data_IF_262296139266
#
_entry.id   IF_262296139266
#
_cell.length_a   1.000
_cell.length_b   1.000
_cell.length_c   1.000
_cell.angle_alpha   90.00
_cell.angle_beta   90.00
_cell.angle_gamma   90.00
#
_symmetry.space_group_name_H-M   'P 1'
#
loop_
_entity.id
_entity.type
_entity.pdbx_description
1 polymer ?
#
# COMPACT_ATOMS: atom_id res chain seq x y z
N UNK A 1 18.34 1.17 29.80
CA UNK A 1 17.74 2.94 29.97
C UNK A 1 17.39 2.72 31.92
N UNK A 2 17.35 3.48 32.36
CA UNK A 2 17.38 3.89 33.55
C UNK A 2 15.61 3.86 33.41
N UNK A 3 15.15 4.59 32.83
CA UNK A 3 13.63 4.95 32.83
C UNK A 3 13.13 4.22 31.41
N UNK A 4 12.06 3.96 31.23
CA UNK A 4 11.21 3.45 29.84
C UNK A 4 9.46 4.04 30.18
N UNK A 5 9.16 5.15 29.62
CA UNK A 5 7.47 5.75 29.07
C UNK A 5 7.44 5.22 28.43
N UNK A 6 6.26 4.45 28.79
CA UNK A 6 5.38 4.15 27.20
C UNK A 6 3.81 4.99 27.29
N UNK A 7 3.77 5.49 26.04
CA UNK A 7 2.51 6.94 25.59
C UNK A 7 1.77 6.06 24.30
N UNK A 8 0.33 6.02 24.59
CA UNK A 8 -0.66 5.77 23.65
C UNK A 8 -1.28 7.22 23.01
N UNK A 9 -1.19 7.65 22.21
CA UNK A 9 -1.62 8.61 21.68
C UNK A 9 -1.02 9.89 22.07
N UNK A 10 0.10 9.74 22.42
CA UNK A 10 0.73 11.08 23.87
C UNK A 10 0.48 11.30 24.80
N UNK A 11 -0.35 10.22 25.34
CA UNK A 11 -0.79 10.08 26.49
C UNK A 11 0.40 8.85 27.44
N UNK A 12 0.67 9.46 28.66
CA UNK A 12 1.63 8.60 29.45
C UNK A 12 0.46 7.48 30.33
N UNK A 13 0.53 5.99 29.79
CA UNK A 13 0.26 4.66 30.25
C UNK A 13 0.85 4.34 30.73
N UNK A 14 2.08 3.49 31.06
CA UNK A 14 2.90 2.95 31.68
C UNK A 14 4.26 3.85 31.99
N UNK A 15 4.92 3.13 33.12
CA UNK A 15 6.18 3.24 33.05
C UNK A 15 7.06 2.44 34.05
N UNK A 16 8.51 2.29 33.42
CA UNK A 16 9.16 0.95 33.86
C UNK A 16 10.51 1.42 34.76
N UNK A 17 11.04 1.44 35.77
CA UNK A 17 11.83 1.70 36.32
C UNK A 17 12.99 0.90 36.30
N UNK A 18 14.48 1.15 36.05
CA UNK A 18 15.76 -0.06 36.67
C UNK A 18 15.94 0.20 37.59
N UNK A 19 15.98 -1.07 38.40
CA UNK A 19 16.76 -1.12 39.96
C UNK A 19 17.71 -2.13 39.67
N UNK A 20 19.01 -1.39 39.77
CA UNK A 20 20.39 -1.97 39.43
C UNK A 20 20.73 -3.17 40.72
N UNK A 21 21.14 -4.35 40.37
CA UNK A 21 21.67 -5.34 41.37
C UNK A 21 22.93 -5.89 41.14
N UNK A 22 23.37 -5.85 42.48
CA UNK A 22 25.29 -6.25 42.41
C UNK A 22 25.21 -7.25 43.17
N UNK A 23 26.13 -8.60 42.38
CA UNK A 23 26.19 -10.20 43.02
C UNK A 23 27.33 -9.55 43.74
N UNK A 24 27.73 -10.99 44.95
CA UNK A 24 28.31 -10.85 46.01
C UNK A 24 30.13 -10.88 44.89
N UNK A 25 29.88 -11.39 43.45
CA UNK A 25 30.92 -11.89 42.53
C UNK A 25 31.66 -9.74 42.16
N UNK A 26 30.47 -8.91 42.42
CA UNK A 26 30.73 -7.56 41.48
C UNK A 26 30.22 -7.76 40.55
N UNK A 27 29.34 -8.90 39.97
CA UNK A 27 28.61 -8.54 38.96
C UNK A 27 27.35 -7.42 38.89
N UNK A 28 26.77 -6.81 37.98
CA UNK A 28 25.85 -5.83 37.90
C UNK A 28 24.52 -6.27 36.68
N UNK A 29 23.52 -6.43 37.35
CA UNK A 29 22.53 -6.81 36.51
C UNK A 29 21.14 -5.64 36.68
N UNK A 30 20.00 -6.13 36.40
CA UNK A 30 18.98 -4.97 36.73
C UNK A 30 17.89 -5.92 36.83
N UNK A 31 16.84 -5.33 37.21
CA UNK A 31 15.24 -5.54 37.55
C UNK A 31 14.68 -4.34 36.56
N UNK A 32 13.75 -4.37 36.66
CA UNK A 32 12.55 -3.49 36.22
C UNK A 32 10.95 -3.62 37.29
N UNK A 33 10.57 -2.74 37.78
CA UNK A 33 10.04 -2.13 38.53
C UNK A 33 8.76 -1.43 37.26
N UNK A 34 8.14 -2.17 36.60
CA UNK A 34 6.52 -1.72 35.66
C UNK A 34 5.24 -0.89 36.70
N UNK A 35 4.74 0.15 36.17
CA UNK A 35 3.76 0.68 37.03
C UNK A 35 2.87 1.56 35.80
N UNK A 36 1.33 0.91 36.06
CA UNK A 36 0.80 1.11 34.74
C UNK A 36 0.31 2.98 35.56
N UNK A 37 0.17 3.52 34.75
CA UNK A 37 0.03 4.96 34.82
C UNK A 37 -2.22 5.38 34.35
N UNK A 38 -2.02 4.66 33.47
CA UNK A 38 -3.84 4.50 33.17
C UNK A 38 -4.54 3.22 33.15
N UNK A 39 -4.55 2.88 34.15
CA UNK A 39 -5.70 1.14 34.49
C UNK A 39 -6.21 0.88 33.67
N UNK A 40 -7.29 1.78 33.13
CA UNK A 40 -7.84 1.46 31.58
C UNK A 40 -7.32 0.46 30.61
N UNK A 41 -6.29 1.29 30.11
CA UNK A 41 -5.82 0.86 28.99
C UNK A 41 -4.43 -0.03 29.09
N UNK A 42 -3.42 -0.23 30.45
CA UNK A 42 -2.34 -0.51 30.54
C UNK A 42 -1.85 -1.44 31.67
N UNK A 43 -1.94 -2.66 31.87
CA UNK A 43 -1.38 -3.61 33.11
C UNK A 43 0.34 -3.80 32.93
N UNK A 44 0.76 -3.19 34.08
CA UNK A 44 2.07 -3.02 34.18
C UNK A 44 2.51 -4.80 34.59
N UNK A 45 3.35 -5.29 33.91
CA UNK A 45 3.14 -7.09 34.45
C UNK A 45 5.01 -7.13 34.88
N UNK A 46 4.79 -7.25 35.78
CA UNK A 46 5.87 -7.31 37.05
C UNK A 46 5.99 -8.90 37.16
N UNK A 47 7.05 -9.58 37.58
CA UNK A 47 7.70 -10.87 37.73
C UNK A 47 7.84 -11.17 39.40
N UNK A 48 7.55 -12.05 39.94
CA UNK A 48 7.95 -12.26 41.20
C UNK A 48 9.42 -12.96 41.37
N UNK A 49 9.73 -13.45 40.43
CA UNK A 49 11.13 -13.99 40.25
C UNK A 49 12.20 -13.14 39.98
N UNK A 50 13.21 -12.71 40.54
CA UNK A 50 13.96 -11.84 40.28
C UNK A 50 15.04 -11.90 38.91
N UNK A 51 15.06 -12.95 38.43
CA UNK A 51 15.83 -13.37 36.86
C UNK A 51 14.44 -13.00 35.92
N UNK A 52 13.39 -12.97 36.02
CA UNK A 52 12.23 -12.75 35.34
C UNK A 52 12.11 -11.42 34.86
N UNK A 53 12.20 -10.55 35.90
CA UNK A 53 12.08 -9.40 36.04
C UNK A 53 12.78 -8.35 35.59
N UNK A 54 13.96 -9.35 34.16
CA UNK A 54 14.77 -8.02 33.75
C UNK A 54 13.84 -7.46 32.37
N UNK A 55 12.99 -8.05 32.57
CA UNK A 55 11.93 -7.71 31.52
C UNK A 55 11.09 -6.10 31.42
N UNK A 56 10.86 -5.13 30.57
CA UNK A 56 10.12 -4.03 30.96
C UNK A 56 8.96 -4.31 29.81
N UNK A 57 8.11 -5.04 30.79
CA UNK A 57 6.53 -5.68 30.12
C UNK A 57 5.51 -4.81 30.55
N UNK A 58 4.90 -4.47 29.61
CA UNK A 58 3.59 -4.07 29.91
C UNK A 58 2.09 -4.97 28.57
N UNK A 59 0.70 -5.23 29.19
CA UNK A 59 -0.62 -5.08 28.58
C UNK A 59 -1.61 -4.02 28.38
N UNK A 60 -1.15 -3.64 27.33
CA UNK A 60 -2.06 -2.60 26.50
C UNK A 60 -2.83 -3.09 26.24
N UNK A 61 -4.39 -2.81 26.41
CA UNK A 61 -5.71 -2.86 25.50
C UNK A 61 -5.44 -2.29 24.24
N UNK A 62 -6.18 -2.74 23.11
CA UNK A 62 -5.69 -2.59 21.83
C UNK A 62 -6.76 -1.19 21.47
N UNK A 63 -6.45 0.10 21.57
CA UNK A 63 -6.54 1.07 20.89
C UNK A 63 -6.15 1.84 19.96
N UNK A 64 -6.87 2.24 18.79
CA UNK A 64 -6.65 3.12 17.38
C UNK A 64 -5.80 3.88 17.77
N UNK A 65 -4.38 3.66 16.98
CA UNK A 65 -3.59 5.37 17.47
C UNK A 65 -2.38 4.88 17.09
N UNK A 66 -1.21 5.82 17.84
CA UNK A 66 0.17 5.52 18.30
C UNK A 66 0.56 4.92 19.61
N UNK A 67 1.10 4.07 19.53
CA UNK A 67 1.89 3.13 21.17
C UNK A 67 3.20 3.66 20.55
N UNK A 68 4.17 4.60 21.47
CA UNK A 68 5.37 5.05 21.54
C UNK A 68 6.25 4.74 22.87
N UNK A 69 7.62 4.66 22.95
CA UNK A 69 7.88 4.53 24.08
C UNK A 69 9.36 5.43 23.70
N UNK A 70 9.75 5.79 25.56
CA UNK A 70 10.74 6.62 25.24
C UNK A 70 11.69 6.44 26.57
N UNK A 71 12.76 6.17 26.39
CA UNK A 71 13.79 5.94 27.20
C UNK A 71 14.77 6.97 27.80
N UNK A 72 15.09 6.37 28.82
CA UNK A 72 15.87 7.79 29.76
C UNK A 72 17.37 7.19 30.34
N UNK A 73 18.06 7.79 30.32
CA UNK A 73 19.55 7.12 31.13
C UNK A 73 19.32 7.90 32.61
N UNK A 74 20.49 7.55 33.31
CA UNK A 74 19.76 7.78 34.89
C UNK A 74 20.32 9.23 34.71
N UNK A 75 20.77 10.44 34.58
CA UNK A 75 20.31 11.69 34.19
C UNK A 75 19.23 12.65 33.60
N UNK A 76 18.53 11.34 33.49
CA UNK A 76 17.05 11.76 32.53
C UNK A 76 17.29 12.09 31.66
N UNK A 77 18.09 12.21 30.94
CA UNK A 77 18.27 12.10 29.85
C UNK A 77 17.75 11.62 28.17
N UNK A 78 16.91 11.72 27.44
CA UNK A 78 16.53 10.87 26.61
C UNK A 78 17.47 10.30 25.58
N UNK A 79 17.07 8.97 25.52
CA UNK A 79 18.32 7.85 24.86
C UNK A 79 17.52 8.16 23.54
N UNK A 80 17.79 8.63 22.15
CA UNK A 80 17.61 9.02 21.07
C UNK A 80 18.36 8.04 20.03
N UNK A 81 19.13 6.58 20.18
CA UNK A 81 20.14 6.05 19.52
C UNK A 81 19.53 4.51 19.58
N UNK A 82 18.47 4.53 18.79
CA UNK A 82 17.84 3.01 18.70
C UNK A 82 18.12 2.06 17.29
N UNK A 83 18.32 1.37 17.70
CA UNK A 83 18.37 0.15 16.33
C UNK A 83 16.96 -0.43 16.29
N UNK A 84 16.31 0.69 16.38
CA UNK A 84 14.72 0.35 15.43
C UNK A 84 13.78 1.34 15.69
N UNK A 85 12.26 0.95 15.52
CA UNK A 85 10.99 1.89 15.94
C UNK A 85 10.70 1.68 17.48
N UNK A 86 10.60 2.91 17.87
CA UNK A 86 10.17 2.86 19.18
C UNK A 86 8.98 3.58 19.53
N UNK A 87 8.16 3.10 18.47
CA UNK A 87 6.57 3.56 18.12
C UNK A 87 5.92 2.31 17.14
N UNK A 88 4.83 1.86 16.91
CA UNK A 88 3.71 1.30 16.79
C UNK A 88 2.60 1.99 16.32
N UNK A 89 2.24 2.07 15.12
CA UNK A 89 0.70 2.87 14.28
C UNK A 89 0.03 1.60 14.26
N UNK A 90 -1.30 1.94 14.67
CA UNK A 90 -2.36 1.15 14.54
C UNK A 90 -2.70 1.43 12.53
N UNK A 91 -3.66 0.93 11.92
CA UNK A 91 -3.70 1.40 10.73
C UNK A 91 -4.94 1.72 10.93
N UNK A 92 -6.07 2.27 9.69
CA UNK A 92 -7.70 2.29 9.51
C UNK A 92 -8.03 0.98 8.84
N UNK A 93 -8.72 0.67 9.75
CA UNK A 93 -9.69 -1.03 9.06
C UNK A 93 -10.11 -1.03 8.13
N UNK A 94 -10.11 0.06 7.13
CA UNK A 94 -10.35 0.45 6.01
C UNK A 94 -9.38 1.01 4.71
N UNK A 95 -9.39 -0.48 3.54
CA UNK A 95 -8.47 -0.27 2.47
C UNK A 95 -8.66 0.79 1.76
N UNK A 96 -7.62 1.19 1.40
CA UNK A 96 -8.09 2.80 0.20
C UNK A 96 -7.09 2.61 -1.34
N UNK A 97 -5.67 1.63 -0.75
CA UNK A 97 -5.31 1.66 -2.08
C UNK A 97 -4.15 -0.09 -2.03
N UNK A 98 -4.01 -0.50 -3.21
CA UNK A 98 -2.74 -1.84 -3.76
C UNK A 98 -1.59 -1.00 -3.35
N UNK A 99 -0.44 -1.84 -2.78
CA UNK A 99 0.67 -1.72 -3.35
C UNK A 99 1.04 -2.92 -4.17
N UNK A 100 1.47 -2.84 -5.51
CA UNK A 100 2.38 -4.06 -6.30
C UNK A 100 4.07 -3.84 -5.92
N UNK A 101 4.41 -5.21 -5.66
CA UNK A 101 5.85 -4.90 -5.62
C UNK A 101 6.79 -6.42 -6.25
N UNK A 102 7.58 -6.43 -6.59
CA UNK A 102 8.34 -7.28 -7.40
C UNK A 102 9.41 -7.87 -6.65
N UNK A 103 9.94 -8.87 -5.90
CA UNK A 103 10.68 -9.28 -5.64
C UNK A 103 11.98 -9.13 -6.58
N UNK A 104 12.29 -8.73 -7.65
CA UNK A 104 12.89 -8.74 -9.08
C UNK A 104 12.37 -7.96 -10.23
N UNK A 105 12.78 -6.32 -10.16
CA UNK A 105 12.54 -5.90 -11.06
C UNK A 105 13.53 -6.30 -12.70
N UNK A 106 13.52 -7.13 -12.46
CA UNK A 106 14.42 -7.84 -14.08
C UNK A 106 14.68 -9.73 -13.77
N UNK A 107 14.41 -9.99 -14.84
CA UNK A 107 14.58 -11.75 -14.63
C UNK A 107 15.28 -12.16 -15.76
N UNK A 108 15.80 -13.44 -16.27
CA UNK A 108 16.11 -13.52 -17.85
C UNK A 108 14.84 -14.01 -18.34
N UNK A 109 14.62 -13.73 -19.87
CA UNK A 109 13.57 -13.70 -20.65
C UNK A 109 13.87 -15.51 -21.58
N UNK A 110 13.74 -16.34 -20.84
CA UNK A 110 14.24 -18.19 -21.08
C UNK A 110 13.15 -18.36 -21.21
N UNK A 111 11.65 -18.31 -20.71
CA UNK A 111 10.39 -19.02 -20.66
C UNK A 111 10.16 -20.07 -19.34
N UNK A 112 11.36 -19.81 -18.55
CA UNK A 112 11.37 -20.44 -17.51
C UNK A 112 11.55 -19.95 -15.55
N UNK A 113 12.15 -18.42 -16.31
CA UNK A 113 12.64 -17.61 -15.05
C UNK A 113 11.68 -17.01 -14.76
N UNK A 114 11.29 -16.89 -13.40
CA UNK A 114 10.21 -16.58 -12.66
C UNK A 114 10.33 -14.95 -11.35
N UNK A 115 8.97 -14.31 -11.28
CA UNK A 115 8.86 -12.98 -10.57
C UNK A 115 7.80 -13.19 -9.41
N UNK A 116 8.10 -13.25 -8.58
CA UNK A 116 7.50 -12.89 -7.45
C UNK A 116 6.73 -11.72 -6.86
N UNK A 117 5.82 -11.55 -7.29
CA UNK A 117 4.90 -9.97 -7.09
C UNK A 117 4.04 -9.92 -6.03
N UNK A 118 4.55 -9.46 -4.69
CA UNK A 118 3.22 -9.30 -3.57
C UNK A 118 2.77 -7.99 -3.69
N UNK A 119 1.13 -8.31 -3.10
CA UNK A 119 0.43 -7.20 -3.26
C UNK A 119 -0.14 -7.34 -1.54
N UNK A 120 -0.11 -5.62 -1.28
CA UNK A 120 -0.58 -5.90 -0.09
C UNK A 120 -1.87 -4.59 -0.14
N UNK A 121 -2.73 -4.59 0.62
CA UNK A 121 -3.72 -3.57 0.93
C UNK A 121 -3.38 -2.20 1.70
N UNK A 122 -3.18 -1.11 1.09
CA UNK A 122 -2.63 0.10 2.32
C UNK A 122 -4.06 1.31 2.68
N UNK A 123 -4.32 1.55 3.78
CA UNK A 123 -4.90 2.61 4.16
C UNK A 123 -4.55 3.67 3.68
N UNK A 124 -5.41 4.81 3.83
CA UNK A 124 -5.53 6.03 3.06
C UNK A 124 -3.70 7.06 3.20
N UNK A 125 -3.13 6.40 4.55
CA UNK A 125 -1.79 6.99 4.94
C UNK A 125 -1.05 5.96 4.29
N UNK A 126 -1.11 5.31 3.87
CA UNK A 126 -0.24 3.93 3.55
C UNK A 126 0.13 3.17 4.34
N UNK A 127 -0.43 2.98 5.42
CA UNK A 127 0.07 1.53 6.62
C UNK A 127 -1.37 0.50 5.48
N UNK A 128 -0.03 -0.63 5.95
CA UNK A 128 -1.14 -2.01 5.84
C UNK A 128 -1.66 -2.60 6.56
N UNK A 129 -3.09 -2.87 5.89
CA UNK A 129 -3.90 -3.05 6.47
C UNK A 129 -4.64 -4.97 6.95
N UNK A 130 -4.02 -5.15 7.56
CA UNK A 130 -4.05 -7.03 8.12
C UNK A 130 -5.19 -7.42 8.43
N UNK A 131 -6.56 -6.29 8.28
CA UNK A 131 -7.14 -6.95 8.35
C UNK A 131 -8.14 -7.32 6.68
N UNK A 132 -7.65 -6.65 5.91
CA UNK A 132 -8.52 -6.75 4.50
C UNK A 132 -8.47 -7.83 3.92
N UNK A 133 -9.51 -7.95 3.24
CA UNK A 133 -10.01 -9.24 2.31
C UNK A 133 -10.92 -9.19 1.47
N UNK A 134 -10.15 -7.62 0.49
CA UNK A 134 -10.69 -7.23 -0.48
C UNK A 134 -10.44 -8.54 -2.10
N UNK A 135 -11.42 -9.03 -2.95
CA UNK A 135 -11.38 -9.28 -4.12
C UNK A 135 -10.54 -8.76 -5.07
N UNK A 136 -9.08 -8.86 -5.31
CA UNK A 136 -8.44 -8.23 -6.67
C UNK A 136 -8.39 -9.22 -7.92
N UNK A 137 -8.04 -8.24 -8.83
CA UNK A 137 -7.85 -8.60 -10.07
C UNK A 137 -6.54 -8.23 -10.74
N UNK A 138 -5.88 -8.81 -11.29
CA UNK A 138 -4.54 -9.00 -11.89
C UNK A 138 -5.00 -8.76 -13.59
N UNK A 139 -4.23 -8.11 -14.30
CA UNK A 139 -4.31 -7.95 -15.44
C UNK A 139 -2.33 -8.08 -15.74
N UNK A 140 -2.56 -8.93 -16.85
CA UNK A 140 -0.45 -9.03 -17.00
C UNK A 140 -0.37 -8.20 -18.56
N UNK A 141 0.41 -7.18 -18.85
CA UNK A 141 0.57 -7.20 -20.09
C UNK A 141 2.30 -7.10 -20.27
N UNK A 142 2.66 -8.20 -22.28
CA UNK A 142 4.05 -7.79 -22.33
C UNK A 142 4.41 -9.35 -22.31
N UNK A 143 5.48 -9.79 -22.03
CA UNK A 143 6.40 -10.73 -22.25
C UNK A 143 6.14 -11.94 -21.02
N UNK A 144 5.16 -11.86 -20.43
CA UNK A 144 5.46 -12.56 -19.13
C UNK A 144 3.99 -13.81 -19.10
N UNK A 145 3.61 -14.69 -18.64
CA UNK A 145 2.69 -15.64 -18.30
C UNK A 145 2.01 -15.69 -16.89
N UNK A 146 0.82 -15.03 -16.08
CA UNK A 146 0.76 -15.67 -14.73
C UNK A 146 1.21 -16.94 -14.46
N UNK A 147 1.54 -17.90 -13.75
CA UNK A 147 1.51 -19.16 -13.69
C UNK A 147 1.11 -19.62 -12.08
N UNK A 148 0.99 -18.70 -11.34
CA UNK A 148 0.18 -18.89 -9.60
C UNK A 148 -0.16 -17.38 -8.92
N UNK A 149 -1.30 -17.61 -8.58
CA UNK A 149 -1.60 -16.65 -7.20
C UNK A 149 -2.05 -17.57 -6.19
N UNK A 150 -1.73 -16.81 -5.16
CA UNK A 150 -1.65 -17.24 -3.33
C UNK A 150 -2.31 -16.15 -3.00
N UNK A 151 -2.61 -16.21 -1.61
CA UNK A 151 -2.52 -15.22 -0.13
C UNK A 151 -1.75 -15.92 0.70
N UNK A 152 -1.62 -17.01 0.88
CA UNK A 152 -1.33 -17.38 2.46
C UNK A 152 -2.43 -18.08 3.28
N UNK A 153 -3.39 -18.25 2.84
CA UNK A 153 -4.64 -18.93 3.82
C UNK A 153 -4.37 -20.08 3.55
N UNK A 154 -4.23 -21.01 4.68
CA UNK A 154 -3.97 -22.34 4.84
C UNK A 154 -5.75 -23.02 4.50
N UNK A 155 -6.80 -22.39 4.87
CA UNK A 155 -7.56 -23.24 4.79
C UNK A 155 -8.40 -22.58 3.19
N UNK A 156 -7.98 -21.95 1.94
CA UNK A 156 -8.58 -21.81 1.05
C UNK A 156 -8.64 -23.04 0.25
N UNK A 157 -9.85 -23.09 -0.44
CA UNK A 157 -10.10 -23.93 -1.35
C UNK A 157 -9.82 -23.38 -2.70
N UNK A 158 -9.50 -21.95 -2.86
CA UNK A 158 -9.29 -21.22 -4.61
C UNK A 158 -7.83 -22.27 -5.02
N UNK A 159 -8.16 -22.14 -6.18
CA UNK A 159 -7.01 -22.93 -7.29
C UNK A 159 -5.77 -21.91 -7.45
N UNK A 160 -5.09 -22.16 -6.87
CA UNK A 160 -3.51 -21.18 -7.19
C UNK A 160 -3.09 -21.56 -8.75
N UNK A 161 -3.35 -22.11 -9.17
CA UNK A 161 -3.29 -21.97 -10.66
C UNK A 161 -5.11 -22.21 -11.45
N UNK A 162 -5.06 -21.32 -11.92
CA UNK A 162 -6.51 -20.73 -12.48
C UNK A 162 -6.34 -20.97 -14.10
N UNK A 163 -7.53 -21.57 -14.95
CA UNK A 163 -7.62 -21.81 -16.22
C UNK A 163 -6.82 -20.62 -16.98
N UNK A 164 -7.02 -19.84 -16.17
CA UNK A 164 -6.28 -18.65 -17.34
C UNK A 164 -4.67 -18.50 -17.54
N UNK A 165 -4.08 -18.96 -16.83
CA UNK A 165 -2.81 -19.41 -16.67
C UNK A 165 -2.36 -20.76 -17.46
N UNK A 166 -3.10 -21.32 -18.04
CA UNK A 166 -2.67 -22.60 -18.64
C UNK A 166 -3.36 -22.16 -20.58
N UNK A 167 -4.05 -21.58 -20.45
CA UNK A 167 -4.40 -21.19 -21.92
C UNK A 167 -3.83 -19.34 -22.11
N UNK A 168 -2.92 -19.15 -22.03
CA UNK A 168 -2.18 -17.81 -22.41
C UNK A 168 -3.11 -16.94 -21.95
N UNK A 169 -3.90 -16.53 -21.08
CA UNK A 169 -4.93 -15.99 -20.67
C UNK A 169 -3.96 -15.10 -19.52
N UNK A 170 -3.40 -13.85 -19.44
CA UNK A 170 -3.10 -12.50 -19.18
C UNK A 170 -3.85 -12.04 -17.76
N UNK A 171 -4.84 -12.88 -17.36
CA UNK A 171 -5.19 -12.23 -15.96
C UNK A 171 -5.79 -13.53 -15.27
N UNK A 172 -5.46 -12.93 -13.66
CA UNK A 172 -6.16 -13.61 -12.62
C UNK A 172 -6.56 -12.79 -11.53
N UNK A 173 -7.39 -13.77 -10.69
CA UNK A 173 -8.14 -13.29 -9.66
C UNK A 173 -7.85 -14.13 -8.20
N UNK A 174 -7.89 -13.26 -6.92
CA UNK A 174 -7.88 -13.69 -6.02
C UNK A 174 -8.42 -12.80 -4.60
N UNK A 175 -8.81 -13.63 -3.86
CA UNK A 175 -9.56 -12.38 -2.67
C UNK A 175 -8.08 -12.49 -1.89
N UNK A 176 -7.36 -10.78 -1.17
CA UNK A 176 -6.27 -11.12 -0.24
C UNK A 176 -7.08 -11.70 0.72
N UNK A 177 -5.96 -12.53 1.90
CA UNK A 177 -5.93 -12.77 3.13
C UNK A 177 -5.32 -11.78 4.18
N UNK A 178 -5.23 -11.48 5.22
CA UNK A 178 -5.05 -10.71 5.94
C UNK A 178 -4.17 -9.83 5.28
N UNK A 179 -4.55 -9.33 4.22
CA UNK A 179 -4.49 -7.69 3.61
C UNK A 179 -3.27 -8.34 2.65
N UNK A 180 -2.86 -9.36 1.79
CA UNK A 180 -1.58 -9.74 1.14
C UNK A 180 -2.55 -10.76 0.40
N UNK A 181 -1.72 -10.33 -1.12
CA UNK A 181 -1.97 -11.57 -2.18
C UNK A 181 -0.62 -11.87 -2.82
N UNK A 182 -0.20 -12.87 -3.29
CA UNK A 182 0.97 -13.33 -4.08
C UNK A 182 -0.07 -13.80 -5.76
N UNK A 183 1.22 -13.14 -6.56
CA UNK A 183 0.75 -13.70 -8.11
C UNK A 183 2.75 -13.97 -8.63
N UNK A 184 2.66 -14.98 -9.15
CA UNK A 184 3.66 -15.50 -9.67
C UNK A 184 3.84 -15.18 -11.23
N UNK A 185 4.64 -14.58 -11.88
CA UNK A 185 4.76 -14.52 -13.41
C UNK A 185 5.88 -15.36 -13.80
N UNK A 186 6.04 -15.93 -14.82
CA UNK A 186 7.59 -16.33 -15.28
C UNK A 186 7.53 -15.61 -17.04
N UNK A 187 8.83 -15.42 -17.12
CA UNK A 187 9.04 -14.70 -18.11
C UNK A 187 8.70 -15.84 -19.64
N UNK A 188 8.39 -15.23 -20.92
CA UNK A 188 8.42 -15.44 -22.42
C UNK A 188 9.47 -15.89 -22.38
N UNK A 189 10.35 -16.56 -23.92
CA UNK A 189 11.27 -15.61 -24.22
C UNK A 189 11.72 -14.60 -24.97
N UNK A 190 10.61 -13.83 -24.76
CA UNK A 190 11.29 -12.42 -25.65
C UNK A 190 11.68 -11.42 -24.58
N UNK A 191 12.57 -11.01 -25.00
CA UNK A 191 12.78 -9.43 -24.22
C UNK A 191 11.98 -8.54 -24.13
N UNK A 192 12.04 -7.76 -23.19
CA UNK A 192 11.49 -6.46 -23.15
C UNK A 192 9.89 -6.18 -21.70
N UNK A 193 10.10 -7.00 -21.16
CA UNK A 193 9.41 -7.12 -19.83
C UNK A 193 7.78 -7.22 -19.69
N UNK A 194 7.39 -7.32 -18.39
CA UNK A 194 5.88 -6.96 -18.80
C UNK A 194 5.32 -6.04 -17.79
N UNK A 195 4.03 -5.60 -17.91
CA UNK A 195 3.28 -5.17 -16.74
C UNK A 195 2.19 -5.32 -15.96
N UNK A 196 2.27 -5.93 -14.59
CA UNK A 196 1.70 -6.75 -13.45
C UNK A 196 0.85 -4.98 -12.89
N UNK A 197 -0.86 -5.43 -13.24
CA UNK A 197 -1.66 -4.38 -12.56
C UNK A 197 -2.83 -5.48 -11.76
N UNK A 198 -2.88 -4.47 -10.61
CA UNK A 198 -3.72 -4.77 -9.87
C UNK A 198 -5.09 -4.13 -9.46
N UNK A 199 -6.25 -4.33 -9.40
CA UNK A 199 -7.26 -3.42 -9.27
C UNK A 199 -8.10 -4.23 -8.29
N UNK A 200 -8.93 -3.41 -7.15
CA UNK A 200 -9.84 -3.81 -6.35
C UNK A 200 -10.82 -2.73 -6.40
N UNK A 201 -12.87 -3.38 -6.04
CA UNK A 201 -13.23 -2.51 -5.84
C UNK A 201 -13.17 -1.65 -5.14
N UNK A 202 -12.92 -0.28 -4.91
CA UNK A 202 -12.87 0.89 -4.22
C UNK A 202 -11.63 1.16 -3.94
N UNK A 203 -11.26 0.52 -4.44
CA UNK A 203 -9.26 0.64 -4.04
C UNK A 203 -8.84 1.64 -5.27
N UNK A 204 -7.48 2.33 -5.15
CA UNK A 204 -6.85 2.71 -5.55
C UNK A 204 -6.25 1.41 -6.47
N UNK A 205 -5.78 1.31 -7.73
CA UNK A 205 -5.28 0.36 -8.40
C UNK A 205 -3.67 0.73 -8.26
N UNK A 206 -2.67 -0.21 -8.21
CA UNK A 206 -1.14 0.00 -8.71
C UNK A 206 -1.05 -1.25 -9.95
N UNK A 207 0.33 -0.78 -9.79
CA UNK A 207 1.19 -1.74 -10.96
C UNK A 207 2.62 -1.80 -10.61
N UNK A 208 3.14 -2.63 -11.33
CA UNK A 208 4.83 -3.06 -11.23
C UNK A 208 4.91 -3.17 -12.53
N UNK A 209 6.82 -2.61 -12.87
CA UNK A 209 7.07 -3.18 -14.35
C UNK A 209 8.49 -4.15 -13.85
N UNK A 210 8.63 -5.09 -14.57
CA UNK A 210 9.11 -6.44 -14.59
C UNK A 210 10.24 -6.43 -15.87
N UNK A 211 11.57 -6.19 -16.03
CA UNK A 211 12.20 -6.28 -16.86
C UNK A 211 12.72 -7.85 -17.80
N UNK A 212 12.38 -7.80 -18.52
CA UNK A 212 13.14 -9.32 -19.25
C UNK A 212 14.37 -9.51 -20.29
N UNK A 213 15.32 -9.68 -20.07
CA UNK A 213 16.86 -9.56 -20.90
C UNK A 213 16.70 -10.90 -21.03
N UNK A 214 17.39 -11.00 -22.51
CA UNK A 214 17.17 -12.00 -23.55
C UNK A 214 17.37 -11.49 -24.58
N UNK A 215 18.50 -12.45 -25.93
CA UNK A 215 18.77 -12.48 -27.21
C UNK A 215 17.77 -11.71 -27.86
N UNK A 216 16.31 -12.34 -28.06
CA UNK A 216 14.94 -12.80 -28.45
C UNK A 216 14.30 -11.33 -28.17
N UNK A 217 14.43 -10.77 -29.40
CA UNK A 217 13.38 -9.54 -29.00
C UNK A 217 11.56 -9.68 -28.64
N UNK A 218 11.01 -9.35 -27.77
CA UNK A 218 9.65 -9.55 -27.44
C UNK A 218 8.48 -8.96 -28.06
N UNK A 219 7.59 -8.71 -27.65
CA UNK A 219 6.50 -8.03 -27.89
C UNK A 219 7.00 -6.34 -27.24
N UNK A 220 6.44 -5.37 -28.17
CA UNK A 220 6.57 -3.95 -27.64
C UNK A 220 5.07 -3.75 -27.18
N UNK A 221 4.81 -2.91 -25.99
CA UNK A 221 3.51 -2.62 -25.67
C UNK A 221 3.80 -1.51 -24.70
N UNK A 222 2.44 -0.90 -24.48
CA UNK A 222 1.94 0.23 -23.84
C UNK A 222 2.58 0.00 -22.11
N UNK A 223 4.23 0.93 -21.37
CA UNK A 223 4.51 0.33 -20.57
C UNK A 223 4.25 1.74 -19.15
N UNK A 224 3.68 2.72 -20.05
CA UNK A 224 3.31 3.94 -19.04
C UNK A 224 3.08 4.68 -19.57
N UNK A 225 2.01 5.83 -18.99
CA UNK A 225 1.60 6.80 -19.47
C UNK A 225 1.01 7.86 -18.26
N UNK A 226 0.73 9.04 -18.38
CA UNK A 226 0.59 10.22 -17.52
C UNK A 226 -0.98 10.79 -18.28
N UNK A 227 -2.39 10.55 -17.63
CA UNK A 227 -3.07 11.32 -17.74
C UNK A 227 -3.63 12.04 -16.35
N UNK A 228 -4.16 12.93 -16.75
CA UNK A 228 -4.15 14.62 -16.07
C UNK A 228 -6.20 13.92 -14.89
N UNK A 229 -5.66 13.35 -13.84
CA UNK A 229 -6.43 13.21 -13.01
C UNK A 229 -7.88 13.96 -12.23
N UNK A 230 -7.41 15.12 -12.31
CA UNK A 230 -8.17 16.29 -11.22
C UNK A 230 -8.65 17.40 -12.68
N UNK A 231 -10.00 17.90 -12.65
CA UNK A 231 -10.92 18.92 -13.48
C UNK A 231 -11.40 19.87 -12.40
N UNK A 232 -11.82 20.83 -12.19
CA UNK A 232 -12.18 22.16 -11.58
C UNK A 232 -12.88 22.86 -12.78
N UNK A 233 -14.48 22.98 -12.54
CA UNK A 233 -15.23 24.08 -13.18
C UNK A 233 -16.28 24.73 -12.34
N UNK A 234 -16.75 25.52 -12.72
CA UNK A 234 -17.91 26.19 -12.56
C UNK A 234 -19.06 25.89 -13.35
N UNK A 235 -20.03 25.22 -12.29
CA UNK A 235 -21.37 24.69 -12.98
C UNK A 235 -21.74 25.38 -14.20
N UNK A 236 -22.11 24.44 -15.06
CA UNK A 236 -22.46 25.41 -16.58
C UNK A 236 -21.51 25.41 -17.28
N UNK A 237 -20.40 25.33 -17.09
CA UNK A 237 -19.07 25.63 -18.19
C UNK A 237 -18.63 24.14 -18.53
N UNK A 238 -18.28 24.12 -19.63
CA UNK A 238 -17.88 23.05 -20.28
C UNK A 238 -16.08 22.81 -19.85
N UNK A 239 -15.79 21.65 -19.08
CA UNK A 239 -14.15 21.47 -19.08
C UNK A 239 -13.09 20.90 -19.83
N UNK A 240 -12.39 21.90 -19.99
CA UNK A 240 -11.00 21.61 -20.93
C UNK A 240 -10.77 19.98 -20.74
N UNK A 241 -11.06 19.23 -21.23
CA UNK A 241 -9.96 18.01 -21.14
C UNK A 241 -8.75 17.38 -21.93
N UNK A 242 -7.68 17.00 -21.67
CA UNK A 242 -6.84 16.07 -21.70
C UNK A 242 -7.47 15.29 -22.85
N UNK A 243 -6.79 15.53 -23.75
CA UNK A 243 -7.40 14.61 -24.95
C UNK A 243 -5.46 13.80 -25.89
N UNK A 244 -4.27 14.67 -25.38
CA UNK A 244 -3.60 14.02 -26.15
C UNK A 244 -2.65 13.50 -25.01
N UNK A 245 -2.09 12.17 -25.13
CA UNK A 245 -0.83 11.86 -24.33
C UNK A 245 -0.19 11.13 -25.00
N UNK A 246 1.59 11.66 -24.07
CA UNK A 246 2.23 10.58 -24.56
C UNK A 246 2.39 9.11 -23.97
N UNK A 247 2.45 7.91 -24.49
CA UNK A 247 2.99 6.85 -24.09
C UNK A 247 4.67 6.45 -24.32
N UNK A 248 4.67 6.01 -22.90
CA UNK A 248 6.18 5.05 -23.19
C UNK A 248 6.04 3.69 -22.76
N UNK A 249 6.51 3.24 -24.52
CA UNK A 249 6.56 1.87 -24.70
C UNK A 249 7.95 0.91 -23.99
N UNK A 250 7.45 -0.22 -23.85
CA UNK A 250 8.20 -1.16 -23.07
C UNK A 250 10.00 -1.34 -23.61
N UNK A 251 9.98 -0.68 -24.53
CA UNK A 251 11.32 -0.47 -25.58
C UNK A 251 11.67 1.13 -25.08
N UNK A 252 10.97 1.51 -24.35
CA UNK A 252 11.49 2.52 -23.83
C UNK A 252 11.41 3.96 -25.03
N UNK A 253 10.90 3.48 -26.32
CA UNK A 253 10.38 4.34 -26.74
C UNK A 253 8.87 4.81 -26.92
N UNK A 254 8.39 6.11 -27.33
CA UNK A 254 7.38 7.02 -27.35
C UNK A 254 6.51 6.95 -28.55
N UNK A 255 5.07 6.91 -28.38
CA UNK A 255 4.13 6.90 -28.90
C UNK A 255 2.93 7.79 -28.78
N UNK A 256 2.69 8.52 -29.59
CA UNK A 256 1.56 9.44 -29.39
C UNK A 256 0.15 8.87 -29.14
N UNK A 257 -0.60 8.68 -28.06
CA UNK A 257 -1.71 8.67 -27.98
C UNK A 257 -3.16 9.45 -27.77
N UNK A 258 -4.42 9.18 -28.05
CA UNK A 258 -5.50 10.06 -27.76
C UNK A 258 -6.37 9.63 -26.76
N UNK A 259 -6.84 10.32 -26.28
CA UNK A 259 -8.05 10.44 -24.73
C UNK A 259 -9.77 10.44 -25.52
N UNK A 260 -10.80 9.69 -25.41
CA UNK A 260 -11.92 9.76 -25.59
C UNK A 260 -12.83 10.22 -24.39
N UNK A 261 -12.94 10.72 -23.71
CA UNK A 261 -13.62 10.97 -22.81
C UNK A 261 -14.97 11.02 -22.82
N UNK A 262 -16.14 10.07 -21.82
CA UNK A 262 -17.48 9.89 -21.65
C UNK A 262 -18.07 11.37 -21.02
N UNK A 263 -17.73 12.54 -21.05
CA UNK A 263 -18.19 13.45 -20.98
C UNK A 263 -19.84 13.45 -21.07
N UNK A 264 -20.54 13.98 -20.28
CA UNK A 264 -21.78 13.87 -20.69
C UNK A 264 -22.62 16.24 -19.78
N UNK A 265 -23.29 16.36 -20.66
CA UNK A 265 -23.66 17.94 -20.08
C UNK A 265 -24.20 17.91 -18.79
N UNK A 266 -24.95 16.98 -18.35
CA UNK A 266 -25.45 16.79 -16.97
C UNK A 266 -24.18 16.64 -15.89
N UNK A 267 -22.65 16.25 -16.35
CA UNK A 267 -21.91 16.26 -15.16
C UNK A 267 -21.72 17.40 -15.23
N UNK A 268 -21.50 18.33 -15.81
CA UNK A 268 -20.77 19.79 -15.76
C UNK A 268 -22.12 20.76 -15.87
N UNK A 269 -23.31 20.57 -15.12
CA UNK A 269 -24.37 21.27 -15.25
C UNK A 269 -25.05 21.25 -13.86
N UNK A 270 -24.64 20.18 -13.12
CA UNK A 270 -24.66 19.34 -11.54
C UNK A 270 -23.64 19.74 -11.05
N UNK A 271 -23.72 20.54 -9.86
CA UNK A 271 -22.57 20.65 -9.08
C UNK A 271 -22.04 19.47 -8.14
N UNK A 272 -20.89 19.33 -7.41
CA UNK A 272 -20.19 17.89 -6.68
C UNK A 272 -19.27 17.42 -7.67
N UNK A 273 -18.78 16.05 -7.13
CA UNK A 273 -18.08 15.16 -7.48
C UNK A 273 -18.33 14.62 -8.32
N UNK A 274 -17.60 14.07 -9.43
CA UNK A 274 -18.14 13.37 -11.09
C UNK A 274 -17.12 12.88 -11.21
N UNK A 275 -17.00 10.95 -10.99
CA UNK A 275 -15.50 10.19 -12.10
C UNK A 275 -16.13 10.11 -13.08
N UNK A 276 -15.25 11.02 -14.07
CA UNK A 276 -15.13 11.13 -15.44
C UNK A 276 -14.61 9.70 -15.82
N UNK A 277 -14.97 8.70 -17.22
CA UNK A 277 -14.50 7.69 -17.53
C UNK A 277 -13.89 8.42 -19.18
N UNK A 278 -12.87 7.34 -19.40
CA UNK A 278 -12.89 7.43 -20.62
C UNK A 278 -11.63 6.53 -21.29
N UNK A 279 -11.60 6.20 -22.47
CA UNK A 279 -10.43 5.25 -23.21
C UNK A 279 -9.26 6.21 -23.66
N UNK A 280 -7.94 5.79 -23.07
CA UNK A 280 -6.93 5.76 -24.28
C UNK A 280 -6.47 4.81 -25.05
N UNK A 281 -6.09 5.43 -26.18
CA UNK A 281 -5.34 4.65 -27.39
C UNK A 281 -4.30 5.25 -28.18
N UNK A 282 -3.42 4.19 -27.61
CA UNK A 282 -2.11 4.35 -28.13
C UNK A 282 -1.73 3.14 -29.11
N UNK A 283 -1.28 3.96 -30.09
CA UNK A 283 -1.27 2.63 -31.52
C UNK A 283 -2.55 1.71 -31.67
N UNK A 284 -2.21 -0.12 -31.17
CA UNK A 284 -3.23 -1.11 -31.23
C UNK A 284 -3.89 -1.22 -29.93
N UNK A 285 -3.56 -0.21 -28.49
CA UNK A 285 -3.47 -0.71 -27.78
C UNK A 285 -4.83 0.47 -26.98
N UNK A 286 -5.74 -0.48 -26.10
CA UNK A 286 -6.52 0.16 -25.71
C UNK A 286 -6.80 0.34 -23.76
N UNK A 287 -6.63 1.43 -23.05
CA UNK A 287 -6.50 1.38 -21.66
C UNK A 287 -7.65 2.75 -21.21
N UNK A 288 -8.72 1.39 -20.45
CA UNK A 288 -9.64 2.46 -19.68
C UNK A 288 -8.88 3.44 -18.50
N UNK A 289 -9.65 4.86 -18.45
CA UNK A 289 -8.47 6.32 -18.00
C UNK A 289 -9.66 6.74 -16.83
N UNK A 290 -9.18 7.50 -15.71
CA UNK A 290 -10.95 8.23 -15.13
C UNK A 290 -9.79 8.61 -14.69
N UNK A 291 -10.82 10.40 -14.39
CA UNK A 291 -9.98 11.10 -13.40
C UNK A 291 -11.57 11.71 -12.96
N UNK A 292 -11.41 12.48 -11.65
CA UNK A 292 -12.15 13.44 -11.14
C UNK A 292 -13.10 14.89 -11.40
N UNK A 293 -13.90 14.84 -11.66
CA UNK A 293 -14.49 16.38 -11.81
C UNK A 293 -15.08 16.89 -11.22
N UNK A 294 -14.68 18.16 -10.61
CA UNK A 294 -15.08 18.99 -9.48
C UNK A 294 -15.71 20.03 -9.78
N UNK A 295 -17.41 19.97 -10.14
CA UNK A 295 -17.89 21.24 -10.46
C UNK A 295 -18.69 22.02 -9.36
N UNK A 296 -18.03 22.59 -8.96
CA UNK A 296 -18.24 23.94 -8.21
C UNK A 296 -19.93 25.15 -8.41
N UNK A 297 -20.55 25.14 -7.31
CA UNK A 297 -21.79 25.77 -7.30
C UNK A 297 -21.83 27.13 -8.43
N UNK A 298 -22.55 27.74 -8.79
CA UNK A 298 -23.12 29.41 -8.89
C UNK A 298 -23.28 29.92 -7.35
N UNK A 299 -22.76 30.68 -6.82
CA UNK A 299 -23.17 31.66 -5.89
C UNK A 299 -22.96 32.60 -6.38
N UNK A 300 -24.56 33.29 -6.51
CA UNK A 300 -24.95 34.66 -6.43
C UNK A 300 -25.15 35.34 -5.14
N UNK A 301 -24.36 36.34 -4.71
CA UNK A 301 -24.13 37.57 -3.65
C UNK A 301 -25.49 38.18 -4.40
N UNK A 302 -26.69 38.14 -3.15
CA UNK A 302 -27.93 39.04 -3.30
C UNK A 302 -27.03 40.29 -2.08
N UNK A 303 -26.70 41.61 -3.03
CA UNK A 303 -26.49 42.62 -2.36
C UNK A 303 -27.55 43.12 -2.08
N UNK A 304 -28.18 43.38 -0.81
CA UNK A 304 -29.03 44.45 -0.40
C UNK A 304 -28.92 46.03 -0.16
N UNK A 305 -29.51 46.52 -1.15
CA UNK A 305 -29.02 48.09 -1.01
C UNK A 305 -30.41 48.10 -0.30
N UNK A 306 -29.74 49.00 1.12
CA UNK A 306 -30.88 49.49 1.96
C UNK A 306 -30.57 50.81 1.42
#
# INVERSE_FOLDING_TARGET
AAKVELYLNGKLIGTSTRTPIKTAAGHEWATYNNVSNDADQCTAVNESQQWKAQAIQFSVKYTEGVLSAKAYDESGKEITDTLGSASVTTNSDKGSSLAVTAEKTEIQADGSSLSYIDIDVNDKDGRFVSAADNSIRFTLTGNGTIVGVDNGNPSTVDKFQQKSVLTSDKTANIKAFSGKALVIVRSTEGAGGFVLKAESAGLKGDSVFVNTVGDKKGEVFLKDYKVKSEYTVTMGTKPQLQTAVTGIMSDDSTQEGTITWNLTGEMYNTPGEKELKGTLKVGNEEVAVSANLHVKPIIVAVQNYT
#
